data_IF_841206158695
#
_entry.id   IF_841206158695
#
_cell.length_a   1.000
_cell.length_b   1.000
_cell.length_c   1.000
_cell.angle_alpha   90.00
_cell.angle_beta   90.00
_cell.angle_gamma   90.00
#
_symmetry.space_group_name_H-M   'P 1'
#
loop_
_entity.id
_entity.type
_entity.pdbx_description
1 polymer ?
#
# COMPACT_ATOMS: atom_id res chain seq x y z
N UNK A 1 19.23 -5.86 15.57
CA UNK A 1 19.13 -4.46 15.77
C UNK A 1 17.72 -4.52 15.94
N UNK A 2 17.22 -4.09 16.59
CA UNK A 2 15.80 -3.14 16.84
C UNK A 2 16.23 -1.56 16.83
N UNK A 3 15.66 -0.30 15.90
CA UNK A 3 16.14 0.68 15.81
C UNK A 3 14.65 1.19 16.12
N UNK A 4 14.47 2.32 17.48
CA UNK A 4 13.15 3.23 17.25
C UNK A 4 14.34 5.04 17.28
N UNK A 5 13.42 5.67 16.47
CA UNK A 5 13.43 6.90 15.77
C UNK A 5 12.51 7.54 16.08
N UNK A 6 12.37 8.71 17.11
CA UNK A 6 11.73 9.58 17.63
C UNK A 6 12.23 10.99 17.27
N UNK A 7 12.14 11.83 16.28
CA UNK A 7 12.92 13.06 15.77
C UNK A 7 11.74 13.81 16.68
N UNK A 8 12.32 15.15 17.64
CA UNK A 8 11.87 16.29 17.81
C UNK A 8 11.36 17.62 16.64
N UNK A 9 12.00 17.28 15.57
CA UNK A 9 11.88 18.06 14.22
C UNK A 9 10.35 17.41 13.87
N UNK A 10 9.54 18.62 13.15
CA UNK A 10 8.22 18.31 12.26
C UNK A 10 8.49 17.73 11.14
N UNK A 11 9.71 17.84 10.61
CA UNK A 11 9.93 16.65 9.63
C UNK A 11 11.34 15.96 9.39
N UNK A 12 11.07 14.75 9.09
CA UNK A 12 12.18 13.58 9.27
C UNK A 12 12.86 13.12 8.03
N UNK A 13 14.21 13.01 7.16
CA UNK A 13 14.06 12.52 6.06
C UNK A 13 15.26 11.32 6.76
N UNK A 14 14.64 10.05 6.58
CA UNK A 14 15.30 9.00 7.34
C UNK A 14 15.81 8.02 5.84
N UNK A 15 16.85 7.90 5.82
CA UNK A 15 18.11 7.25 5.12
C UNK A 15 18.70 6.04 5.64
N UNK A 16 18.84 4.80 5.90
CA UNK A 16 19.45 3.79 6.07
C UNK A 16 20.33 3.05 4.87
N UNK A 17 21.47 2.78 5.57
CA UNK A 17 22.50 2.12 4.96
C UNK A 17 22.81 1.00 5.77
N UNK A 18 22.24 0.65 6.91
CA UNK A 18 23.01 -0.66 7.69
C UNK A 18 21.83 -1.77 7.34
N UNK A 19 22.43 -3.01 7.96
CA UNK A 19 21.24 -4.39 7.81
C UNK A 19 20.84 -3.85 9.52
N UNK A 20 19.20 -3.75 9.34
CA UNK A 20 18.58 -3.49 10.64
C UNK A 20 17.27 -4.89 10.49
N UNK A 21 17.37 -5.29 11.29
CA UNK A 21 16.17 -6.41 11.67
C UNK A 21 14.72 -5.89 11.45
N UNK A 22 14.32 -4.53 12.11
CA UNK A 22 13.24 -3.75 12.13
C UNK A 22 13.63 -2.42 12.87
N UNK A 23 12.86 -1.48 12.10
CA UNK A 23 12.50 0.25 12.52
C UNK A 23 11.77 0.64 12.62
N UNK A 24 11.33 1.45 13.80
CA UNK A 24 10.11 2.12 14.42
C UNK A 24 10.08 3.75 14.01
N UNK A 25 9.33 4.13 13.39
CA UNK A 25 9.29 6.11 13.07
C UNK A 25 8.14 6.30 13.61
N UNK A 26 8.03 7.31 14.41
CA UNK A 26 7.35 8.11 14.79
C UNK A 26 7.54 9.93 14.43
N UNK A 27 6.59 10.47 13.47
CA UNK A 27 7.41 12.25 12.92
C UNK A 27 5.87 12.68 12.50
N UNK A 28 5.89 13.57 12.65
CA UNK A 28 4.84 14.64 12.03
C UNK A 28 4.74 14.52 10.09
N UNK A 29 5.80 14.77 9.90
CA UNK A 29 6.39 14.45 8.79
C UNK A 29 7.58 13.95 8.17
N UNK A 30 7.25 12.59 6.98
CA UNK A 30 8.67 11.45 7.02
C UNK A 30 8.46 11.06 5.66
N UNK A 31 10.02 11.98 5.26
CA UNK A 31 10.49 11.17 3.47
C UNK A 31 11.57 10.01 4.35
N UNK A 32 10.63 8.70 3.85
CA UNK A 32 11.56 7.89 3.92
C UNK A 32 12.12 6.57 3.18
N UNK A 33 13.40 7.09 2.87
CA UNK A 33 13.77 5.96 1.38
C UNK A 33 14.98 4.95 2.07
N UNK A 34 14.41 3.21 1.52
CA UNK A 34 15.16 2.05 2.05
C UNK A 34 16.26 1.46 0.74
N UNK A 35 17.13 1.72 0.78
CA UNK A 35 18.07 0.84 -0.21
C UNK A 35 19.02 -0.33 0.55
N UNK A 36 18.45 -0.96 1.62
CA UNK A 36 18.51 -2.68 1.90
C UNK A 36 17.30 -3.66 2.54
N UNK A 37 17.48 -4.76 2.24
CA UNK A 37 16.60 -5.64 3.11
C UNK A 37 16.35 -5.34 4.70
N UNK A 38 15.18 -5.00 4.57
CA UNK A 38 14.94 -5.18 5.77
C UNK A 38 13.28 -5.72 6.40
N UNK A 39 13.55 -6.66 7.47
CA UNK A 39 12.41 -7.40 7.58
C UNK A 39 11.54 -7.29 7.94
N UNK A 40 10.98 -5.96 8.60
CA UNK A 40 10.31 -5.35 9.13
C UNK A 40 10.14 -3.64 9.48
N UNK A 41 9.41 -2.92 8.96
CA UNK A 41 9.16 -1.66 9.13
C UNK A 41 7.46 -1.22 10.43
N UNK A 42 7.96 -0.08 11.07
CA UNK A 42 6.38 0.37 11.40
C UNK A 42 6.89 1.96 11.70
N UNK A 43 6.00 2.34 10.99
CA UNK A 43 5.56 3.64 10.66
C UNK A 43 4.69 4.33 11.27
N UNK A 44 4.24 5.54 12.15
CA UNK A 44 3.26 5.97 12.57
C UNK A 44 3.74 7.64 12.00
N UNK A 45 3.01 8.42 11.53
CA UNK A 45 3.47 10.12 11.19
C UNK A 45 1.62 10.73 10.17
N UNK A 46 2.27 12.07 10.76
CA UNK A 46 0.74 12.55 9.91
C UNK A 46 0.58 12.87 7.98
N UNK A 47 1.73 12.72 7.69
CA UNK A 47 2.48 12.79 6.29
C UNK A 47 3.33 12.10 6.28
N UNK A 48 3.60 10.74 5.56
CA UNK A 48 4.36 9.95 5.12
C UNK A 48 5.02 10.03 3.61
N UNK A 49 5.67 10.17 2.57
CA UNK A 49 6.41 9.39 1.78
C UNK A 49 7.67 8.65 1.87
N UNK A 50 6.92 7.36 1.29
CA UNK A 50 7.82 6.22 1.57
C UNK A 50 8.00 5.65 0.35
N UNK A 51 9.26 5.69 0.17
CA UNK A 51 9.93 4.53 -1.08
C UNK A 51 11.11 3.71 -1.05
N UNK A 52 10.66 2.62 -1.43
CA UNK A 52 11.71 1.56 -1.28
C UNK A 52 12.16 0.84 -2.35
N UNK A 53 13.45 0.54 -2.40
CA UNK A 53 13.97 0.25 -3.82
C UNK A 53 14.65 -1.28 -3.51
N UNK A 54 14.14 -2.36 -2.08
CA UNK A 54 14.94 -3.32 -1.80
C UNK A 54 14.02 -4.28 -1.09
N UNK A 55 13.73 -5.67 -1.50
CA UNK A 55 13.08 -6.55 -0.88
C UNK A 55 12.83 -6.59 0.69
N UNK A 56 11.02 -5.85 1.00
CA UNK A 56 11.16 -6.12 2.60
C UNK A 56 10.11 -7.11 2.69
N UNK A 57 9.95 -8.18 4.00
CA UNK A 57 9.26 -9.03 4.83
C UNK A 57 7.63 -8.22 4.93
N UNK A 58 7.99 -7.27 5.67
CA UNK A 58 6.49 -6.87 6.16
C UNK A 58 6.52 -5.33 6.02
N UNK A 59 5.49 -4.37 6.03
CA UNK A 59 5.49 -3.02 6.26
C UNK A 59 4.26 -2.70 6.87
N UNK A 60 4.15 -1.75 7.93
CA UNK A 60 3.14 -1.12 9.03
C UNK A 60 3.00 0.28 9.23
N UNK A 61 2.36 0.88 7.92
CA UNK A 61 2.05 2.31 8.35
C UNK A 61 0.30 2.95 8.67
N UNK A 62 0.70 3.80 10.03
CA UNK A 62 0.07 4.52 10.16
C UNK A 62 -0.39 6.11 9.74
N UNK A 63 -0.91 6.76 9.22
CA UNK A 63 -0.90 7.81 9.03
C UNK A 63 -1.96 8.35 8.11
N UNK A 64 -2.11 9.97 8.29
CA UNK A 64 -3.13 10.40 7.68
C UNK A 64 -3.13 10.57 6.13
N UNK A 65 -2.28 10.95 5.64
CA UNK A 65 -1.94 10.97 4.32
C UNK A 65 -0.53 10.08 3.80
N UNK A 66 -0.61 9.37 3.09
CA UNK A 66 0.61 8.37 2.58
C UNK A 66 0.62 8.34 0.94
N UNK A 67 1.52 8.21 0.26
CA UNK A 67 2.53 8.22 -0.66
C UNK A 67 3.54 7.20 -0.55
N UNK A 68 3.30 6.21 -1.30
CA UNK A 68 3.97 5.14 -0.98
C UNK A 68 3.83 4.54 -2.63
N UNK A 69 5.60 4.27 -2.91
CA UNK A 69 6.11 3.69 -4.10
C UNK A 69 6.99 2.79 -3.74
N UNK A 70 6.53 1.16 -4.45
CA UNK A 70 7.51 -0.12 -4.17
C UNK A 70 8.05 -0.31 -5.32
N UNK A 71 9.45 -0.69 -5.45
CA UNK A 71 10.12 -0.64 -6.82
C UNK A 71 10.54 -2.22 -6.40
N UNK A 72 10.38 -2.94 -5.67
CA UNK A 72 10.68 -4.16 -5.00
C UNK A 72 9.51 -5.39 -4.84
N UNK A 73 9.33 -6.43 -4.79
CA UNK A 73 8.63 -7.97 -4.38
C UNK A 73 8.75 -7.41 -2.67
N UNK A 74 7.57 -7.36 -1.83
CA UNK A 74 7.16 -7.43 -0.43
C UNK A 74 6.46 -8.82 -0.51
N UNK A 75 6.30 -9.04 1.07
CA UNK A 75 5.43 -10.59 1.36
C UNK A 75 4.19 -9.59 1.97
N UNK A 76 4.20 -8.93 2.44
CA UNK A 76 3.00 -8.30 3.17
C UNK A 76 3.08 -6.68 3.69
N UNK A 77 2.32 -5.75 3.22
CA UNK A 77 1.51 -4.42 3.78
C UNK A 77 0.42 -4.52 3.94
N UNK A 78 0.63 -3.80 5.65
CA UNK A 78 0.13 -2.91 6.33
C UNK A 78 -0.77 -1.65 6.25
N UNK A 79 -1.20 -0.88 5.80
CA UNK A 79 -1.68 0.20 5.67
C UNK A 79 -3.07 0.89 6.20
N UNK A 80 -3.11 1.60 7.21
CA UNK A 80 -4.12 2.79 7.83
C UNK A 80 -3.98 4.30 7.37
N UNK A 81 -4.81 4.52 6.60
CA UNK A 81 -4.65 6.22 6.29
C UNK A 81 -5.99 6.40 6.36
N UNK A 82 -6.08 8.21 6.35
CA UNK A 82 -7.28 9.15 5.46
C UNK A 82 -6.99 8.66 4.17
N UNK A 83 -5.83 9.28 3.71
CA UNK A 83 -5.71 9.31 1.88
C UNK A 83 -4.51 8.14 1.69
N UNK A 84 -4.56 7.11 0.99
CA UNK A 84 -3.40 6.87 0.34
C UNK A 84 -3.44 6.68 -0.94
N UNK A 85 -2.28 7.24 -1.83
CA UNK A 85 -1.91 6.96 -3.32
C UNK A 85 -0.54 5.76 -3.11
N UNK A 86 -0.99 4.54 -3.67
CA UNK A 86 -0.29 3.20 -3.68
C UNK A 86 -0.09 3.18 -5.24
N UNK A 87 1.64 3.09 -5.48
CA UNK A 87 1.64 2.19 -6.51
C UNK A 87 2.59 1.31 -6.55
N UNK A 88 2.60 0.04 -7.07
CA UNK A 88 3.40 -0.77 -7.22
C UNK A 88 3.85 -1.39 -8.51
N UNK A 89 5.18 -1.65 -8.67
CA UNK A 89 5.89 -2.21 -9.77
C UNK A 89 6.14 -3.67 -9.90
N UNK A 90 6.40 -4.30 -9.03
CA UNK A 90 6.84 -5.51 -8.84
C UNK A 90 5.38 -6.38 -8.18
N UNK A 91 6.03 -7.65 -7.89
CA UNK A 91 5.32 -8.71 -7.70
C UNK A 91 5.27 -8.72 -5.35
N UNK A 92 3.61 -8.93 -5.61
CA UNK A 92 3.80 -9.09 -4.25
C UNK A 92 3.08 -10.17 -3.81
N UNK A 93 2.45 -10.67 -2.20
CA UNK A 93 2.09 -11.45 -1.76
C UNK A 93 0.47 -11.39 -1.33
N UNK A 94 0.55 -10.30 -0.16
CA UNK A 94 -0.63 -9.69 0.36
C UNK A 94 -0.67 -8.15 0.82
N UNK A 95 -1.33 -7.31 0.12
CA UNK A 95 -1.90 -6.22 0.99
C UNK A 95 -2.79 -5.82 1.64
N UNK A 96 -3.02 -5.31 2.65
CA UNK A 96 -4.31 -4.96 3.49
C UNK A 96 -4.45 -3.92 3.93
N UNK A 97 -5.18 -3.33 2.82
CA UNK A 97 -5.08 -1.42 3.25
C UNK A 97 -6.53 -1.00 3.43
N UNK A 98 -6.79 0.19 4.48
CA UNK A 98 -7.67 0.22 5.38
C UNK A 98 -7.64 2.27 4.94
N UNK A 99 -8.77 2.98 4.37
CA UNK A 99 -8.33 4.19 4.38
C UNK A 99 -9.92 4.54 3.91
N UNK A 100 -9.74 6.05 3.93
CA UNK A 100 -11.19 7.05 3.57
C UNK A 100 -11.33 7.03 2.16
N UNK A 101 -9.88 7.61 1.77
CA UNK A 101 -9.71 7.55 0.31
C UNK A 101 -8.52 6.71 -0.48
N UNK A 102 -9.05 5.71 -0.73
CA UNK A 102 -7.61 4.99 -2.01
C UNK A 102 -7.48 4.80 -3.38
N UNK A 103 -6.52 5.61 -3.41
CA UNK A 103 -5.88 5.64 -5.36
C UNK A 103 -4.91 4.35 -5.21
N UNK A 104 -5.12 3.16 -6.15
CA UNK A 104 -4.17 1.83 -5.57
C UNK A 104 -4.23 1.94 -7.68
N UNK A 105 -2.56 1.79 -7.74
CA UNK A 105 -2.28 1.30 -9.45
C UNK A 105 -1.30 0.23 -9.32
N UNK A 106 -1.38 -1.09 -10.18
CA UNK A 106 -0.51 -2.52 -10.19
C UNK A 106 -0.42 -2.57 -11.19
N UNK A 107 1.16 -2.48 -11.24
CA UNK A 107 1.51 -3.12 -13.29
C UNK A 107 2.01 -4.59 -12.95
N UNK A 108 1.96 -5.50 -11.74
CA UNK A 108 2.46 -6.52 -11.85
C UNK A 108 1.55 -7.63 -10.84
N UNK A 109 1.99 -8.43 -10.79
CA UNK A 109 1.03 -9.81 -10.55
C UNK A 109 1.13 -9.82 -8.82
N UNK A 110 0.21 -10.38 -8.21
CA UNK A 110 -0.38 -10.26 -7.12
C UNK A 110 -1.40 -11.67 -6.54
N UNK A 111 -0.94 -12.03 -5.33
CA UNK A 111 -1.47 -13.13 -4.30
C UNK A 111 -3.17 -12.55 -4.26
N UNK A 112 -2.98 -11.79 -3.48
CA UNK A 112 -3.96 -11.14 -2.45
C UNK A 112 -4.14 -10.16 -2.37
N UNK A 113 -5.40 -8.48 -2.35
CA UNK A 113 -5.87 -7.44 -2.26
C UNK A 113 -6.41 -7.67 -1.08
N UNK A 114 -6.75 -7.06 0.17
CA UNK A 114 -8.12 -6.85 0.91
C UNK A 114 -8.03 -5.37 1.25
N UNK A 115 -8.77 -4.88 0.76
CA UNK A 115 -9.15 -2.97 0.58
C UNK A 115 -10.33 -3.14 1.68
N UNK A 116 -10.48 -2.17 2.45
CA UNK A 116 -11.52 -1.40 2.78
C UNK A 116 -11.81 -0.01 2.81
N UNK A 117 -12.38 0.54 2.38
CA UNK A 117 -12.51 2.58 1.95
C UNK A 117 -13.77 2.95 1.64
N UNK A 118 -13.71 4.27 2.14
CA UNK A 118 -14.95 5.02 1.27
C UNK A 118 -14.78 4.92 -0.14
N UNK A 119 -14.02 5.32 -0.42
CA UNK A 119 -13.72 5.80 -1.82
C UNK A 119 -12.42 5.31 -2.35
N UNK A 120 -12.82 4.13 -3.91
CA UNK A 120 -12.02 2.95 -4.15
C UNK A 120 -11.13 3.44 -5.49
N UNK A 121 -10.19 3.82 -6.32
CA UNK A 121 -9.56 4.13 -7.61
C UNK A 121 -8.93 3.31 -7.33
N UNK A 122 -8.85 1.98 -8.52
CA UNK A 122 -7.80 0.69 -8.05
C UNK A 122 -7.20 0.56 -10.14
N UNK A 123 -6.87 0.49 -9.83
CA UNK A 123 -6.52 -0.07 -12.11
C UNK A 123 -5.49 -1.16 -12.05
N UNK A 124 -5.54 -2.12 -12.86
CA UNK A 124 -4.52 -3.53 -12.43
C UNK A 124 -4.55 -3.63 -13.80
N UNK A 125 -3.14 -3.93 -14.25
CA UNK A 125 -2.94 -4.32 -15.30
C UNK A 125 -2.35 -5.44 -15.43
N UNK A 126 -2.15 -6.42 -14.28
CA UNK A 126 -1.97 -7.82 -14.55
C UNK A 126 -2.75 -8.62 -13.94
N UNK A 127 -2.10 -10.35 -13.74
CA UNK A 127 -3.14 -11.18 -13.56
C UNK A 127 -2.98 -11.23 -11.77
N UNK A 128 -3.66 -11.71 -11.34
CA UNK A 128 -3.99 -11.50 -9.63
C UNK A 128 -4.84 -12.64 -9.08
N UNK A 129 -4.72 -13.66 -8.13
CA UNK A 129 -5.18 -14.90 -7.94
C UNK A 129 -6.56 -13.98 -6.59
N UNK A 130 -7.01 -13.12 -6.15
CA UNK A 130 -7.69 -12.95 -5.15
C UNK A 130 -7.59 -11.24 -4.77
N UNK A 131 -9.02 -10.48 -5.13
CA UNK A 131 -9.21 -9.22 -4.50
C UNK A 131 -10.37 -9.16 -3.83
N UNK A 132 -10.69 -8.69 -2.18
CA UNK A 132 -11.56 -8.29 -1.64
C UNK A 132 -12.11 -6.99 -1.19
N UNK A 133 -12.58 -6.41 -2.15
CA UNK A 133 -12.86 -4.67 -1.90
C UNK A 133 -14.12 -4.80 -0.78
N UNK A 134 -13.84 -3.73 -0.01
CA UNK A 134 -15.24 -2.69 0.68
C UNK A 134 -15.09 -1.76 0.51
N UNK A 135 -16.42 -1.32 -0.43
CA UNK A 135 -16.36 0.67 -0.15
C UNK A 135 -17.44 0.79 -0.52
N UNK A 136 -18.09 1.99 0.25
CA UNK A 136 -19.29 3.15 -0.55
C UNK A 136 -19.13 3.39 -2.31
N UNK A 137 -17.61 3.58 -2.40
CA UNK A 137 -17.55 3.83 -4.55
C UNK A 137 -16.88 3.03 -4.57
N UNK A 138 -16.97 2.54 -5.75
CA UNK A 138 -15.58 2.01 -6.04
C UNK A 138 -15.33 2.41 -7.90
N UNK A 139 -14.38 2.53 -8.21
CA UNK A 139 -13.92 3.01 -9.86
C UNK A 139 -12.68 1.58 -9.74
N UNK A 140 -13.11 0.76 -10.70
CA UNK A 140 -12.37 -0.58 -10.78
C UNK A 140 -11.62 -0.59 -12.45
N UNK A 141 -10.45 -0.86 -12.70
CA UNK A 141 -10.01 -0.77 -13.83
C UNK A 141 -9.34 -2.35 -14.20
N UNK A 142 -9.63 -3.44 -15.17
CA UNK A 142 -8.70 -4.61 -15.31
C UNK A 142 -8.63 -4.77 -16.54
N UNK A 143 -7.40 -5.50 -17.10
CA UNK A 143 -6.95 -5.63 -17.92
C UNK A 143 -6.67 -6.80 -18.38
N UNK A 144 -6.65 -7.49 -17.56
CA UNK A 144 -6.21 -8.98 -17.40
C UNK A 144 -6.57 -10.19 -16.56
N UNK A 145 -6.99 -11.40 -16.97
CA UNK A 145 -7.28 -12.48 -15.90
C UNK A 145 -6.93 -12.56 -14.91
N UNK A 146 -8.60 -12.92 -14.05
CA UNK A 146 -8.18 -12.57 -12.56
C UNK A 146 -9.10 -14.41 -12.31
N UNK A 147 -8.86 -14.57 -10.92
CA UNK A 147 -9.35 -16.10 -10.30
C UNK A 147 -10.53 -15.44 -9.24
N UNK A 148 -10.56 -14.65 -8.89
CA UNK A 148 -11.41 -14.80 -7.58
C UNK A 148 -11.87 -12.77 -7.47
N UNK A 149 -12.86 -12.22 -7.93
CA UNK A 149 -13.22 -10.77 -6.76
C UNK A 149 -14.24 -10.61 -6.14
N UNK A 150 -14.21 -10.14 -5.29
CA UNK A 150 -15.83 -9.83 -4.40
C UNK A 150 -15.23 -8.36 -3.58
N UNK A 151 -16.35 -8.07 -4.09
CA UNK A 151 -16.71 -6.53 -3.74
C UNK A 151 -18.00 -6.35 -3.15
N UNK A 152 -17.74 -5.99 -1.86
CA UNK A 152 -18.92 -5.66 -1.02
C UNK A 152 -19.45 -4.21 -0.60
N UNK A 153 -20.00 -3.78 -1.13
CA UNK A 153 -20.61 -2.36 -1.08
C UNK A 153 -22.30 -2.08 -0.01
N UNK A 154 -22.07 -1.22 1.05
CA UNK A 154 -23.13 -0.72 1.90
C UNK A 154 -24.07 -0.39 0.59
N UNK A 155 -25.55 -0.36 0.81
CA UNK A 155 -26.26 0.07 -0.06
C UNK A 155 -26.60 1.62 -0.26
N UNK A 156 -25.77 1.83 -1.64
CA UNK A 156 -25.93 2.97 -2.01
C UNK A 156 -24.49 3.02 -2.89
N UNK A 157 -25.09 3.02 -4.47
CA UNK A 157 -24.30 4.15 -5.47
C UNK A 157 -23.68 2.58 -6.58
N UNK A 158 -23.53 3.34 -7.70
CA UNK A 158 -23.39 2.73 -9.49
C UNK A 158 -22.07 1.99 -9.33
N UNK A 159 -22.02 1.03 -10.11
CA UNK A 159 -21.11 -0.09 -10.65
C UNK A 159 -20.75 0.80 -12.32
N UNK A 160 -19.67 1.10 -12.71
CA UNK A 160 -18.79 1.16 -13.95
C UNK A 160 -18.18 0.49 -14.08
N UNK A 161 -18.10 -0.62 -14.74
CA UNK A 161 -17.25 -2.13 -14.99
C UNK A 161 -16.92 -2.20 -16.75
N UNK A 162 -15.94 -1.58 -16.73
CA UNK A 162 -15.22 -1.76 -18.28
C UNK A 162 -14.75 -2.76 -18.75
N UNK A 163 -15.47 -4.03 -19.14
CA UNK A 163 -15.04 -5.25 -19.21
C UNK A 163 -14.48 -5.39 -20.56
N UNK A 164 -13.57 -4.50 -21.48
CA UNK A 164 -13.10 -4.27 -22.69
C UNK A 164 -11.89 -5.13 -23.24
N UNK A 165 -12.32 -6.98 -22.30
CA UNK A 165 -11.07 -7.52 -22.48
C UNK A 165 -11.54 -9.01 -22.90
N UNK A 166 -12.16 -9.65 -23.77
CA UNK A 166 -12.31 -11.00 -23.92
C UNK A 166 -12.18 -11.01 -25.62
#
# INVERSE_FOLDING_TARGET
VRYSIQPLSASLYHYDNRPLRSIEITSASLHHHDNRPLRSIAITSASLHHHDNRPLRSIMTTSASLHHHDNRPFRSIMTTSASLNHHDNRPFRSIMTTSASLHHHDNRPFRSIMTTSASLHHHDNRPFRSIMTTSASLHHHVNRPFRSIMTHQPPSITMTTDHSGL
#
